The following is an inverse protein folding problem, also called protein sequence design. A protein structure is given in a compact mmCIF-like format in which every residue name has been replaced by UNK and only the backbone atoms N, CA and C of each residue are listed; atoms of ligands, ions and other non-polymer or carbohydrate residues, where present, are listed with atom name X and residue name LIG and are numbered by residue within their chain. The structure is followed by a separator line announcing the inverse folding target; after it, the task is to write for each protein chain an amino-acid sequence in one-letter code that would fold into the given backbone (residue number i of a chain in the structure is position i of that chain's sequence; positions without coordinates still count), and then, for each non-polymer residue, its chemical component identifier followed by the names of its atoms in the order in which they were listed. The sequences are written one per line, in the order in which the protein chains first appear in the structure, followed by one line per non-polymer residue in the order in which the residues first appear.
data_IF_565468730508
#
_entry.id   IF_565468730508
#
_cell.length_a   1.000
_cell.length_b   1.000
_cell.length_c   1.000
_cell.angle_alpha   90.00
_cell.angle_beta   90.00
_cell.angle_gamma   90.00
#
_symmetry.space_group_name_H-M   'P 1'
#
loop_
_entity.id
_entity.type
_entity.pdbx_description
1 polymer ?
#
# COMPACT_ATOMS: atom_id res chain seq x y z
N UNK A 1 10.03 64.87 -21.33
CA UNK A 1 10.91 65.19 -22.29
C UNK A 1 11.65 63.85 -22.63
N UNK A 2 12.00 62.94 -24.08
CA UNK A 2 12.37 62.12 -24.41
C UNK A 2 12.91 60.78 -23.33
N UNK A 3 12.75 59.48 -23.67
CA UNK A 3 12.86 59.04 -24.62
C UNK A 3 13.40 58.71 -26.15
N UNK A 4 14.34 57.70 -26.61
CA UNK A 4 15.12 56.97 -27.18
C UNK A 4 15.86 56.08 -26.71
N UNK A 5 15.23 55.00 -27.13
CA UNK A 5 15.15 54.18 -28.56
C UNK A 5 16.19 53.05 -28.77
N UNK A 6 16.82 52.23 -29.58
CA UNK A 6 16.02 51.02 -29.37
C UNK A 6 16.84 49.87 -30.76
N UNK A 7 16.25 48.77 -30.25
CA UNK A 7 16.68 47.71 -31.69
C UNK A 7 18.08 46.77 -31.35
N UNK A 8 17.94 45.07 -31.66
CA UNK A 8 17.11 44.13 -32.14
C UNK A 8 17.78 43.31 -32.54
N UNK A 9 16.91 41.73 -32.46
CA UNK A 9 17.58 40.83 -32.88
C UNK A 9 18.49 39.59 -32.05
N UNK A 10 17.87 38.70 -31.66
CA UNK A 10 17.28 37.32 -31.40
C UNK A 10 18.27 35.89 -32.36
N UNK A 11 18.38 35.47 -30.98
CA UNK A 11 18.70 33.74 -31.52
C UNK A 11 18.75 32.88 -30.37
N UNK A 12 18.62 31.95 -29.16
CA UNK A 12 17.98 30.93 -29.66
C UNK A 12 19.27 29.70 -29.75
N UNK A 13 19.22 29.05 -28.77
CA UNK A 13 19.56 27.56 -28.37
C UNK A 13 20.43 27.02 -27.41
N UNK A 14 19.58 26.33 -26.52
CA UNK A 14 20.33 24.85 -25.87
C UNK A 14 21.29 25.43 -24.66
N UNK A 15 20.48 25.42 -23.66
CA UNK A 15 20.96 24.72 -22.40
C UNK A 15 19.62 24.46 -21.25
N UNK A 16 18.61 24.13 -21.57
CA UNK A 16 17.70 23.74 -20.78
C UNK A 16 17.95 21.55 -20.62
N UNK A 17 18.64 21.79 -20.09
CA UNK A 17 18.74 20.07 -19.30
C UNK A 17 19.74 20.28 -17.59
N UNK A 18 19.23 21.00 -16.74
CA UNK A 18 20.23 20.94 -15.71
C UNK A 18 19.99 21.82 -14.31
N UNK A 19 18.67 20.82 -14.05
CA UNK A 19 17.96 21.55 -13.19
C UNK A 19 16.88 20.95 -11.87
N UNK A 20 17.46 19.71 -12.22
CA UNK A 20 16.35 18.44 -11.29
C UNK A 20 16.91 18.55 -10.38
N UNK A 21 17.07 19.84 -9.33
CA UNK A 21 18.22 19.78 -8.08
C UNK A 21 17.20 19.30 -6.62
N UNK A 22 17.70 18.78 -6.27
CA UNK A 22 17.75 17.93 -5.15
C UNK A 22 16.33 18.78 -3.69
N UNK A 23 15.67 17.98 -3.86
CA UNK A 23 14.30 18.55 -3.26
C UNK A 23 14.59 18.07 -1.60
N UNK A 24 15.12 18.56 -1.13
CA UNK A 24 14.98 18.56 0.63
C UNK A 24 13.59 19.32 0.74
N UNK A 25 12.89 18.07 1.13
CA UNK A 25 11.38 17.96 1.53
C UNK A 25 11.28 19.25 2.93
N UNK A 26 11.61 20.12 3.45
CA UNK A 26 11.13 20.97 4.42
C UNK A 26 9.66 21.62 4.28
N UNK A 27 8.64 21.12 5.16
CA UNK A 27 7.10 21.39 5.53
C UNK A 27 6.46 21.87 4.31
N UNK A 28 5.67 21.12 3.92
CA UNK A 28 4.22 21.19 3.49
C UNK A 28 3.43 19.89 2.22
N UNK A 29 2.82 18.98 3.08
CA UNK A 29 2.87 17.62 2.26
C UNK A 29 2.03 17.95 1.15
N UNK A 30 2.46 18.54 -0.07
CA UNK A 30 1.76 18.53 -1.62
C UNK A 30 1.64 16.84 -1.57
N UNK A 31 0.39 16.52 -1.44
CA UNK A 31 0.35 14.77 -1.86
C UNK A 31 0.50 14.23 -3.20
N UNK A 32 0.29 15.45 -4.24
CA UNK A 32 0.97 15.79 -5.67
C UNK A 32 2.58 14.67 -5.60
N UNK A 33 3.23 15.55 -4.55
CA UNK A 33 4.41 15.04 -4.69
C UNK A 33 4.66 13.42 -4.38
N UNK A 34 4.19 13.02 -3.61
CA UNK A 34 3.82 11.86 -3.18
C UNK A 34 3.70 10.99 -4.28
N UNK A 35 2.26 10.76 -5.34
CA UNK A 35 2.26 10.28 -6.13
C UNK A 35 3.26 10.20 -7.65
N UNK A 36 4.04 11.80 -7.76
CA UNK A 36 5.42 11.69 -8.59
C UNK A 36 6.42 11.29 -7.67
N UNK A 37 6.55 11.08 -6.14
CA UNK A 37 7.50 10.55 -5.90
C UNK A 37 7.99 8.63 -5.90
N UNK A 38 6.74 8.46 -6.03
CA UNK A 38 6.23 6.57 -6.19
C UNK A 38 6.88 5.99 -7.54
N UNK A 39 6.83 7.15 -8.39
CA UNK A 39 6.55 7.20 -9.91
C UNK A 39 7.91 7.10 -10.31
N UNK A 40 8.50 8.81 -9.51
CA UNK A 40 10.16 8.98 -10.17
C UNK A 40 10.88 8.47 -8.98
N UNK A 41 11.07 7.35 -8.34
CA UNK A 41 12.20 6.84 -7.57
C UNK A 41 13.16 6.50 -9.29
N UNK A 42 14.11 7.27 -9.79
CA UNK A 42 15.23 7.64 -10.47
C UNK A 42 15.47 5.67 -10.86
N UNK A 43 16.02 5.36 -9.83
CA UNK A 43 16.61 3.81 -9.90
C UNK A 43 15.21 2.89 -10.43
N UNK A 44 15.49 1.81 -11.29
CA UNK A 44 14.74 0.89 -11.62
C UNK A 44 14.58 -0.16 -10.31
N UNK A 45 15.60 -0.20 -9.62
CA UNK A 45 15.74 -1.36 -8.76
C UNK A 45 15.74 -0.58 -7.20
N UNK A 46 15.45 0.53 -7.32
CA UNK A 46 14.92 1.32 -6.40
C UNK A 46 13.56 0.89 -5.87
N UNK A 47 12.66 1.40 -7.34
CA UNK A 47 11.60 1.83 -7.47
C UNK A 47 10.73 0.20 -7.27
N UNK A 48 11.30 -1.16 -7.39
CA UNK A 48 11.20 -2.61 -7.35
C UNK A 48 11.08 -2.86 -6.20
N UNK A 49 12.29 -1.69 -5.29
CA UNK A 49 12.75 -2.53 -3.51
C UNK A 49 11.61 -1.39 -2.69
N UNK A 50 10.65 -0.45 -3.09
CA UNK A 50 10.08 0.30 -3.34
C UNK A 50 8.73 -0.92 -3.25
N UNK A 51 8.48 -1.14 -4.27
CA UNK A 51 7.17 -1.64 -4.66
C UNK A 51 7.08 -2.85 -3.59
N UNK A 52 8.18 -3.48 -3.13
CA UNK A 52 7.46 -4.66 -2.65
C UNK A 52 7.38 -4.25 -1.07
N UNK A 53 8.15 -3.40 -1.01
CA UNK A 53 7.97 -2.76 1.00
C UNK A 53 6.66 -2.38 1.00
N UNK A 54 6.40 -1.43 0.11
CA UNK A 54 4.79 -0.53 0.12
C UNK A 54 3.41 -1.83 -0.28
N UNK A 55 4.28 -3.06 -0.44
CA UNK A 55 2.94 -4.23 -0.57
C UNK A 55 2.85 -4.61 0.63
N UNK A 56 3.99 -4.60 1.66
CA UNK A 56 3.81 -5.15 3.29
C UNK A 56 2.79 -3.91 3.65
N UNK A 57 3.09 -2.37 3.67
CA UNK A 57 2.13 -2.10 4.55
C UNK A 57 0.92 -2.26 4.11
N UNK A 58 0.82 -1.78 2.40
CA UNK A 58 -0.79 -2.30 2.04
C UNK A 58 -1.63 -3.46 2.17
N UNK A 59 -1.39 -4.51 2.53
CA UNK A 59 -1.35 -6.10 3.48
C UNK A 59 -1.31 -5.38 5.13
N UNK A 60 -0.80 -4.64 5.40
CA UNK A 60 -0.33 -4.74 6.80
C UNK A 60 -1.97 -3.56 7.50
N UNK A 61 -1.74 -2.60 7.00
CA UNK A 61 -2.91 -1.25 6.85
C UNK A 61 -4.49 -1.49 7.08
N UNK A 62 -4.60 -2.85 7.32
CA UNK A 62 -6.32 -3.25 7.57
C UNK A 62 -6.33 -4.24 8.64
N UNK A 63 -5.13 -5.17 9.08
CA UNK A 63 -4.85 -6.19 9.33
C UNK A 63 -5.10 -6.41 10.70
N UNK A 64 -5.62 -5.58 11.47
CA UNK A 64 -5.45 -5.70 13.11
C UNK A 64 -6.06 -4.31 13.78
N UNK A 65 -7.29 -5.17 14.69
CA UNK A 65 -7.63 -3.75 15.23
C UNK A 65 -6.30 -3.95 16.93
N UNK A 66 -6.44 -2.78 17.92
CA UNK A 66 -5.19 -2.43 19.04
C UNK A 66 -5.27 -4.19 19.57
N UNK A 67 -5.87 -5.34 19.87
CA UNK A 67 -5.82 -6.91 20.08
C UNK A 67 -5.06 -7.59 18.80
N UNK A 68 -4.43 -6.83 17.88
CA UNK A 68 -3.93 -7.90 17.19
C UNK A 68 -4.53 -9.37 16.63
N UNK A 69 -5.74 -9.28 16.93
CA UNK A 69 -6.62 -9.90 16.23
C UNK A 69 -7.10 -9.34 14.95
N UNK A 70 -7.32 -10.25 13.97
CA UNK A 70 -8.57 -10.09 12.40
C UNK A 70 -9.66 -9.90 13.43
N UNK A 71 -10.44 -9.23 14.03
CA UNK A 71 -11.95 -8.30 14.06
C UNK A 71 -12.61 -8.32 12.88
N UNK A 72 -14.08 -9.37 12.17
CA UNK A 72 -15.12 -8.96 11.99
C UNK A 72 -15.64 -8.29 12.67
N UNK A 73 -16.82 -6.99 12.92
CA UNK A 73 -17.47 -6.37 13.38
C UNK A 73 -18.91 -6.43 12.74
N UNK A 74 -19.79 -7.07 13.58
CA UNK A 74 -21.18 -6.46 13.13
C UNK A 74 -22.28 -5.68 13.79
N UNK A 75 -22.72 -4.16 13.83
CA UNK A 75 -23.88 -3.45 14.29
C UNK A 75 -24.93 -3.67 13.69
N UNK A 76 -25.90 -4.76 13.98
CA UNK A 76 -27.33 -4.39 13.02
C UNK A 76 -27.87 -3.31 12.73
N UNK A 77 -27.80 -2.15 13.81
CA UNK A 77 -28.49 -1.00 14.20
C UNK A 77 -27.58 0.10 13.53
N UNK A 78 -27.10 0.09 12.90
CA UNK A 78 -26.18 1.19 12.82
C UNK A 78 -25.29 2.14 13.19
N UNK A 79 -24.01 2.91 13.34
CA UNK A 79 -23.16 3.45 14.07
C UNK A 79 -23.82 4.14 15.42
N UNK A 80 -25.01 5.08 14.98
CA UNK A 80 -25.38 5.75 16.11
C UNK A 80 -26.07 4.97 17.12
N UNK A 81 -26.70 4.21 17.07
CA UNK A 81 -27.62 3.10 18.60
C UNK A 81 -26.45 2.37 19.36
N UNK A 82 -25.36 1.58 18.19
CA UNK A 82 -23.90 1.38 19.03
C UNK A 82 -23.46 1.87 20.40
N UNK A 83 -22.99 3.28 19.59
CA UNK A 83 -22.90 4.81 20.53
C UNK A 83 -23.82 4.86 21.35
N UNK A 84 -25.41 4.78 21.66
CA UNK A 84 -25.93 4.91 22.86
C UNK A 84 -25.84 3.79 23.54
N UNK A 85 -25.64 2.26 23.47
CA UNK A 85 -25.16 1.28 24.14
C UNK A 85 -24.07 1.76 24.94
N UNK A 86 -22.64 1.78 24.55
CA UNK A 86 -21.60 2.00 24.89
C UNK A 86 -20.70 3.23 25.42
N UNK A 87 -21.76 3.72 26.32
CA UNK A 87 -21.42 5.09 26.26
C UNK A 87 -20.10 5.36 27.38
N UNK A 88 -19.42 4.29 27.93
CA UNK A 88 -18.15 4.32 28.17
C UNK A 88 -16.42 4.56 27.25
N UNK A 89 -17.16 4.44 26.21
CA UNK A 89 -15.66 4.58 25.28
C UNK A 89 -16.20 5.09 23.95
N UNK A 90 -16.45 6.24 23.18
CA UNK A 90 -16.84 7.36 22.76
C UNK A 90 -15.49 7.38 21.62
N UNK A 91 -14.08 7.43 21.96
CA UNK A 91 -13.26 7.53 21.43
C UNK A 91 -12.48 6.70 20.80
N UNK A 92 -12.51 5.53 21.35
CA UNK A 92 -11.89 4.59 21.29
C UNK A 92 -12.95 3.48 20.08
N UNK A 93 -14.02 3.91 20.30
CA UNK A 93 -15.72 3.37 19.13
C UNK A 93 -15.20 4.39 17.81
N UNK A 94 -15.19 5.50 17.71
CA UNK A 94 -14.55 6.17 16.44
C UNK A 94 -13.79 6.08 16.00
N UNK A 95 -12.37 6.36 17.16
CA UNK A 95 -11.13 5.30 16.41
C UNK A 95 -11.90 3.88 15.36
N UNK A 96 -12.37 2.94 16.29
CA UNK A 96 -12.32 1.74 15.51
C UNK A 96 -13.24 1.59 14.26
N UNK A 97 -14.17 2.24 14.38
CA UNK A 97 -15.46 2.61 13.03
C UNK A 97 -14.79 3.23 12.00
N UNK A 98 -13.33 4.22 12.40
CA UNK A 98 -12.77 4.79 11.06
C UNK A 98 -11.40 3.71 10.67
N UNK A 99 -10.77 2.84 12.21
CA UNK A 99 -9.56 2.34 11.36
C UNK A 99 -9.54 0.89 11.65
N UNK A 100 -10.63 0.20 10.56
CA UNK A 100 -11.11 -0.91 10.58
C UNK A 100 -11.38 -1.41 9.22
N UNK A 101 -10.84 -1.90 8.26
CA UNK A 101 -11.72 -2.36 6.93
C UNK A 101 -12.46 -3.65 6.91
N UNK A 102 -12.36 -3.93 8.52
CA UNK A 102 -13.21 -5.31 9.17
C UNK A 102 -14.66 -5.16 9.39
N UNK A 103 -14.93 -4.28 9.75
CA UNK A 103 -16.57 -3.92 10.06
C UNK A 103 -17.37 -4.44 8.88
N UNK A 104 -18.48 -5.17 9.16
CA UNK A 104 -19.44 -5.23 8.26
C UNK A 104 -20.76 -4.46 8.31
N UNK A 105 -20.07 -3.32 8.15
CA UNK A 105 -21.63 -2.44 7.84
C UNK A 105 -21.63 -1.58 6.18
N UNK A 106 -22.76 -1.32 6.42
CA UNK A 106 -22.54 -0.83 5.01
C UNK A 106 -22.60 1.33 5.49
N UNK A 107 -21.53 1.42 4.85
CA UNK A 107 -21.23 3.00 5.32
C UNK A 107 -21.03 3.65 4.00
N UNK A 108 -21.19 5.11 3.66
CA UNK A 108 -20.59 6.10 2.60
C UNK A 108 -19.99 7.20 3.18
N UNK A 109 -18.69 7.39 2.57
CA UNK A 109 -18.12 8.42 2.72
C UNK A 109 -17.84 9.05 1.59
N UNK A 110 -18.45 10.39 1.84
CA UNK A 110 -18.04 11.52 0.72
C UNK A 110 -16.69 12.00 1.32
N UNK A 111 -15.92 12.21 -0.15
CA UNK A 111 -14.85 12.30 -0.26
C UNK A 111 -14.23 13.91 -0.38
N UNK A 112 -13.39 13.92 0.66
CA UNK A 112 -12.98 15.82 0.93
C UNK A 112 -13.15 16.50 -0.16
N UNK A 113 -12.84 16.40 -1.22
CA UNK A 113 -12.62 16.68 -2.97
C UNK A 113 -14.07 16.30 -3.53
N UNK A 114 -14.50 15.39 -3.22
CA UNK A 114 -15.84 15.30 -4.05
C UNK A 114 -15.47 13.47 -4.35
N UNK A 115 -16.50 12.95 -4.57
CA UNK A 115 -16.70 11.36 -5.09
C UNK A 115 -17.43 11.18 -3.76
N UNK A 116 -16.65 9.35 -4.01
CA UNK A 116 -17.51 8.69 -2.88
C UNK A 116 -16.66 7.67 -2.68
N UNK A 117 -16.71 6.97 -1.08
CA UNK A 117 -16.02 5.70 -1.18
C UNK A 117 -17.01 5.21 -0.17
N UNK A 118 -17.90 3.70 -0.96
CA UNK A 118 -19.07 2.79 -0.61
C UNK A 118 -18.71 1.66 0.20
N UNK A 119 -19.08 1.17 1.31
CA UNK A 119 -18.26 0.39 1.87
C UNK A 119 -19.33 -0.67 1.71
N UNK A 120 -20.10 -2.33 1.48
CA UNK A 120 -20.98 -2.84 1.76
C UNK A 120 -20.89 -3.90 1.81
N UNK A 121 -21.04 -4.66 2.59
CA UNK A 121 -20.94 -6.22 3.58
C UNK A 121 -21.75 -7.06 2.32
N UNK A 122 -21.26 -7.76 2.37
CA UNK A 122 -21.88 -8.86 0.79
C UNK A 122 -22.31 -10.12 2.11
N UNK A 123 -22.59 -10.45 2.89
CA UNK A 123 -23.67 -11.61 3.63
C UNK A 123 -25.18 -11.35 4.11
N UNK A 124 -26.11 -12.37 4.41
CA UNK A 124 -27.34 -12.01 4.16
C UNK A 124 -27.45 -12.04 6.40
N UNK A 125 -26.69 -13.10 6.84
CA UNK A 125 -26.50 -13.22 8.19
C UNK A 125 -25.29 -12.96 8.39
N UNK A 126 -24.77 -11.71 9.14
CA UNK A 126 -23.13 -11.38 9.91
C UNK A 126 -22.93 -11.76 11.08
N UNK A 127 -24.40 -12.27 11.66
CA UNK A 127 -24.18 -12.94 13.17
C UNK A 127 -23.52 -14.54 13.51
N UNK A 128 -24.11 -15.29 12.18
CA UNK A 128 -23.58 -16.58 12.57
C UNK A 128 -22.98 -17.01 11.07
N UNK A 129 -22.60 -15.82 10.07
CA UNK A 129 -21.69 -16.54 9.19
C UNK A 129 -20.07 -16.92 9.58
N UNK A 130 -19.99 -17.68 8.95
CA UNK A 130 -18.23 -18.53 9.18
C UNK A 130 -17.79 -17.70 8.26
N UNK A 131 -18.06 -16.78 7.66
CA UNK A 131 -17.17 -15.78 6.27
C UNK A 131 -18.01 -14.75 6.06
N UNK A 132 -16.96 -13.84 6.24
CA UNK A 132 -17.63 -12.13 6.18
C UNK A 132 -17.10 -11.62 5.01
N UNK A 133 -17.92 -11.47 3.54
CA UNK A 133 -17.01 -10.53 2.91
C UNK A 133 -17.53 -8.64 3.09
N UNK A 134 -16.50 -8.10 2.80
CA UNK A 134 -16.68 -6.30 3.01
C UNK A 134 -16.03 -5.69 1.94
N UNK A 135 -16.33 -5.03 0.96
CA UNK A 135 -16.20 -4.54 -0.90
C UNK A 135 -16.88 -3.21 -0.18
N UNK A 136 -15.47 -2.23 -0.55
CA UNK A 136 -14.71 -0.89 -0.19
C UNK A 136 -14.93 -0.83 -2.27
N UNK A 137 -15.71 0.33 -2.76
CA UNK A 137 -16.06 0.66 -3.57
C UNK A 137 -15.45 2.81 -3.60
N UNK A 138 -14.19 2.81 -4.83
CA UNK A 138 -14.17 4.41 -4.73
C UNK A 138 -14.97 4.63 -5.93
N UNK A 139 -15.58 5.77 -6.17
CA UNK A 139 -16.21 6.72 -7.52
C UNK A 139 -15.16 7.82 -7.51
N UNK A 140 -14.32 8.08 -7.90
CA UNK A 140 -13.52 9.63 -8.34
C UNK A 140 -13.47 10.00 -6.98
N UNK A 141 -12.81 9.29 -5.90
CA UNK A 141 -12.69 9.35 -4.25
C UNK A 141 -11.63 10.72 -4.18
N UNK A 142 -11.72 11.77 -4.18
CA UNK A 142 -10.83 12.95 -4.20
C UNK A 142 -10.21 13.41 -2.59
N UNK A 143 -8.96 12.94 -2.91
CA UNK A 143 -8.34 13.45 -1.39
C UNK A 143 -7.33 14.17 -1.44
N UNK A 144 -7.31 15.08 -2.34
CA UNK A 144 -6.46 16.32 -2.32
C UNK A 144 -6.36 17.03 -3.76
N UNK A 145 -5.92 18.35 -4.13
CA UNK A 145 -5.77 18.78 -5.38
C UNK A 145 -5.13 18.05 -6.41
N UNK A 146 -5.73 17.45 -7.65
CA UNK A 146 -5.30 16.71 -8.72
C UNK A 146 -5.85 14.88 -8.04
N UNK A 147 -5.31 14.52 -7.39
CA UNK A 147 -5.62 13.21 -6.94
C UNK A 147 -6.60 12.44 -6.51
N UNK A 148 -7.49 11.78 -7.30
CA UNK A 148 -7.99 10.96 -7.45
C UNK A 148 -8.15 9.21 -6.64
N UNK A 149 -8.83 8.26 -6.27
CA UNK A 149 -8.76 7.48 -6.59
C UNK A 149 -10.01 6.69 -7.01
N UNK A 150 -9.87 5.51 -8.02
CA UNK A 150 -11.03 4.54 -8.33
C UNK A 150 -11.02 3.57 -8.57
N UNK A 151 -12.02 2.44 -8.19
CA UNK A 151 -11.97 0.80 -7.66
C UNK A 151 -12.25 0.55 -6.89
N UNK A 152 -11.95 -0.94 -6.96
CA UNK A 152 -12.50 -1.94 -5.95
C UNK A 152 -11.42 -2.23 -4.82
N UNK A 153 -11.60 -2.60 -3.13
CA UNK A 153 -11.16 -3.14 -2.20
C UNK A 153 -11.75 -4.45 -1.73
N UNK A 154 -12.08 -5.56 -1.43
CA UNK A 154 -12.52 -6.25 -0.93
C UNK A 154 -12.04 -7.58 -0.27
N UNK A 155 -12.29 -7.75 1.29
CA UNK A 155 -11.95 -8.35 2.20
C UNK A 155 -13.15 -9.58 2.57
N UNK A 156 -12.59 -10.74 2.75
CA UNK A 156 -13.25 -11.77 2.67
C UNK A 156 -12.09 -12.70 3.99
N UNK A 157 -13.24 -12.42 4.99
CA UNK A 157 -12.99 -13.33 6.32
C UNK A 157 -13.39 -14.73 6.17
N UNK A 158 -12.49 -15.63 6.86
CA UNK A 158 -12.90 -16.82 7.29
C UNK A 158 -12.66 -17.31 8.50
N UNK A 159 -13.61 -18.73 8.61
CA UNK A 159 -12.97 -19.08 9.70
C UNK A 159 -13.32 -18.31 11.34
N UNK A 160 -14.57 -17.77 11.31
CA UNK A 160 -14.76 -16.90 11.76
C UNK A 160 -15.60 -17.49 13.29
N UNK A 161 -15.22 -17.23 14.36
CA UNK A 161 -15.78 -17.75 15.66
C UNK A 161 -17.20 -17.92 16.11
N UNK A 162 -18.30 -18.61 15.93
CA UNK A 162 -19.66 -18.63 15.68
C UNK A 162 -20.22 -17.88 17.46
N UNK A 163 -19.22 -17.62 18.13
CA UNK A 163 -19.94 -17.69 19.43
C UNK A 163 -19.56 -16.53 20.00
N UNK A 164 -18.80 -15.43 19.46
CA UNK A 164 -19.25 -13.86 19.98
C UNK A 164 -19.24 -12.92 18.85
N UNK A 165 -20.46 -12.58 19.12
CA UNK A 165 -20.98 -11.04 18.30
C UNK A 165 -21.08 -10.23 19.68
N UNK A 166 -20.40 -9.32 18.70
CA UNK A 166 -20.33 -8.16 17.86
C UNK A 166 -18.86 -8.65 17.23
N UNK A 167 -17.98 -9.11 17.69
CA UNK A 167 -16.92 -8.95 17.44
C UNK A 167 -16.20 -10.30 17.15
N UNK A 168 -16.18 -11.18 16.06
CA UNK A 168 -15.48 -12.23 15.72
C UNK A 168 -14.00 -12.26 15.26
N UNK A 169 -13.25 -13.22 16.04
CA UNK A 169 -11.92 -13.57 15.68
C UNK A 169 -11.70 -14.26 14.36
N UNK A 170 -11.26 -13.68 12.67
CA UNK A 170 -11.11 -15.10 11.68
C UNK A 170 -9.77 -15.47 12.11
N UNK A 171 -9.44 -16.82 10.94
CA UNK A 171 -7.58 -17.19 11.11
C UNK A 171 -7.50 -16.99 9.78
N UNK A 172 -7.79 -16.72 8.97
CA UNK A 172 -7.57 -15.95 7.33
C UNK A 172 -8.52 -15.11 7.18
N UNK A 173 -7.50 -13.49 6.21
CA UNK A 173 -8.20 -12.54 5.76
C UNK A 173 -7.69 -12.62 4.16
N UNK A 174 -8.23 -12.49 3.07
CA UNK A 174 -8.04 -12.76 1.98
C UNK A 174 -8.12 -10.87 1.15
N UNK A 175 -7.57 -10.84 1.18
CA UNK A 175 -7.84 -8.92 0.73
C UNK A 175 -7.29 -9.20 -1.35
N UNK A 176 -8.59 -8.67 -1.91
CA UNK A 176 -8.60 -8.55 -3.31
C UNK A 176 -8.78 -6.90 -3.33
N UNK A 177 -7.56 -6.93 -4.33
CA UNK A 177 -7.88 -5.50 -4.89
C UNK A 177 -7.82 -5.13 -6.21
N UNK A 178 -8.23 -4.00 -6.82
CA UNK A 178 -7.99 -3.40 -8.01
C UNK A 178 -8.17 -2.37 -7.94
N UNK A 179 -7.56 -1.29 -7.35
CA UNK A 179 -7.29 0.14 -7.26
C UNK A 179 -6.25 1.38 -8.22
N UNK A 180 -6.86 2.41 -9.08
CA UNK A 180 -6.08 3.12 -8.94
C UNK A 180 -6.34 4.50 -8.80
N UNK A 181 -4.83 5.00 -8.43
CA UNK A 181 -4.55 6.65 -8.23
C UNK A 181 -4.10 7.26 -8.89
N UNK A 182 -5.17 8.29 -9.10
CA UNK A 182 -4.49 9.20 -10.37
C UNK A 182 -4.43 10.47 -9.83
N UNK A 183 -3.30 11.40 -10.93
CA UNK A 183 -3.67 12.71 -10.65
C UNK A 183 -3.33 13.16 -12.01
N UNK A 184 -4.53 13.76 -12.39
CA UNK A 184 -5.15 14.18 -13.65
C UNK A 184 -4.05 14.99 -14.45
N UNK A 185 -3.91 16.33 -13.47
CA UNK A 185 -2.80 17.39 -13.64
C UNK A 185 -1.67 16.65 -13.76
N UNK A 186 -0.91 15.96 -13.60
CA UNK A 186 -0.20 15.75 -14.02
C UNK A 186 -0.01 14.29 -14.74
N UNK A 187 -1.50 13.75 -15.79
CA UNK A 187 -1.46 13.08 -16.20
C UNK A 187 -0.96 11.34 -15.78
N UNK A 188 -0.56 11.52 -14.27
CA UNK A 188 0.05 10.40 -13.73
C UNK A 188 -0.94 9.50 -13.16
N UNK A 189 -0.34 8.02 -12.86
CA UNK A 189 -1.90 7.04 -12.76
C UNK A 189 -0.73 5.93 -11.68
N UNK A 190 -1.04 5.44 -10.69
CA UNK A 190 -0.90 4.18 -10.20
C UNK A 190 -1.67 2.97 -9.71
N UNK A 191 -1.94 1.65 -10.42
CA UNK A 191 -2.53 0.55 -10.52
C UNK A 191 -2.08 -0.23 -9.99
N UNK A 192 -3.08 -0.52 -9.30
CA UNK A 192 -2.54 -1.71 -8.26
C UNK A 192 -3.62 -3.23 -7.93
N UNK A 193 -3.47 -4.16 -8.77
CA UNK A 193 -4.65 -5.51 -8.49
C UNK A 193 -4.23 -6.84 -8.20
N UNK A 194 -4.70 -7.37 -8.06
CA UNK A 194 -4.31 -8.90 -8.09
C UNK A 194 -3.81 -9.60 -9.18
N UNK A 195 -2.87 -10.40 -9.37
CA UNK A 195 -2.07 -10.86 -10.75
C UNK A 195 -3.10 -11.52 -11.54
N UNK A 196 -4.04 -12.11 -11.34
CA UNK A 196 -4.84 -12.93 -11.57
C UNK A 196 -6.38 -12.21 -11.94
N UNK A 197 -6.80 -12.00 -12.81
CA UNK A 197 -8.46 -11.03 -12.50
C UNK A 197 -9.23 -11.80 -13.18
N UNK A 198 -10.26 -11.83 -12.22
CA UNK A 198 -12.07 -11.21 -12.81
C UNK A 198 -12.69 -11.66 -11.08
N UNK A 199 -12.92 -10.26 -10.86
CA UNK A 199 -13.82 -9.87 -9.79
C UNK A 199 -15.35 -10.57 -9.79
N UNK A 200 -15.49 -11.54 -8.87
CA UNK A 200 -16.54 -12.20 -8.78
C UNK A 200 -17.55 -11.65 -8.33
N UNK A 201 -18.41 -11.51 -8.49
CA UNK A 201 -20.00 -10.56 -8.52
C UNK A 201 -19.97 -10.47 -7.27
N UNK A 202 -19.81 -11.11 -5.92
CA UNK A 202 -20.47 -11.58 -4.53
C UNK A 202 -19.94 -12.35 -3.75
N UNK A 203 -18.51 -13.34 -3.92
CA UNK A 203 -17.74 -14.03 -3.19
C UNK A 203 -16.18 -14.17 -3.58
N UNK A 204 -15.33 -13.74 -3.00
CA UNK A 204 -13.80 -13.85 -2.91
C UNK A 204 -13.70 -15.46 -3.60
N UNK A 205 -13.92 -15.43 -4.74
CA UNK A 205 -13.30 -17.11 -5.06
C UNK A 205 -11.53 -17.40 -4.60
N UNK A 206 -11.70 -17.95 -3.51
CA UNK A 206 -9.86 -18.01 -2.66
C UNK A 206 -9.04 -18.23 -3.51
N UNK A 207 -9.47 -18.79 -5.08
CA UNK A 207 -8.47 -19.71 -6.40
C UNK A 207 -8.28 -17.80 -7.19
N UNK A 208 -8.85 -17.44 -7.41
CA UNK A 208 -9.03 -16.46 -8.30
C UNK A 208 -8.49 -14.82 -8.41
N UNK A 209 -8.80 -13.73 -7.17
CA UNK A 209 -7.90 -12.30 -6.90
C UNK A 209 -7.59 -12.11 -5.77
N UNK A 210 -7.05 -12.68 -5.24
CA UNK A 210 -6.40 -12.57 -3.85
C UNK A 210 -5.11 -11.70 -4.29
N UNK A 211 -4.87 -10.38 -3.68
CA UNK A 211 -3.89 -9.93 -3.85
C UNK A 211 -2.96 -9.78 -2.45
N UNK A 212 -3.91 -10.00 -1.39
CA UNK A 212 -3.32 -10.67 0.07
C UNK A 212 -3.87 -11.94 0.81
N UNK A 213 -3.21 -12.77 1.00
CA UNK A 213 -3.61 -13.49 1.84
C UNK A 213 -3.26 -13.41 3.20
N UNK A 214 -3.48 -13.20 4.62
CA UNK A 214 -3.08 -13.13 5.75
C UNK A 214 -3.66 -14.13 6.78
N UNK A 215 -2.59 -14.93 7.12
CA UNK A 215 -2.97 -16.52 8.04
C UNK A 215 -2.83 -15.69 9.15
N UNK A 216 -3.48 -15.75 10.39
CA UNK A 216 -3.61 -15.80 11.30
C UNK A 216 -3.21 -17.33 12.56
N UNK A 217 -2.04 -16.97 13.13
CA UNK A 217 -1.64 -18.69 13.98
C UNK A 217 -2.13 -18.25 15.28
N UNK A 218 -2.47 -16.22 15.74
CA UNK A 218 -2.42 -16.16 16.95
C UNK A 218 -3.04 -14.73 17.21
N UNK A 219 -3.53 -14.26 17.92
CA UNK A 219 -3.76 -12.77 18.17
C UNK A 219 -2.33 -11.92 18.15
N UNK A 220 -1.41 -12.73 18.23
CA UNK A 220 -0.20 -11.54 17.92
C UNK A 220 0.94 -12.17 16.73
N UNK A 221 0.54 -13.11 15.88
CA UNK A 221 1.38 -13.78 15.12
C UNK A 221 0.57 -14.16 13.37
N UNK A 222 0.64 -13.80 12.73
CA UNK A 222 0.21 -14.15 10.94
C UNK A 222 1.16 -14.16 10.02
N UNK A 223 1.08 -15.09 8.87
CA UNK A 223 1.72 -14.35 7.98
C UNK A 223 0.72 -13.21 6.87
N UNK A 224 2.00 -13.37 5.54
CA UNK A 224 1.18 -12.38 4.45
C UNK A 224 1.82 -13.25 3.61
N UNK A 225 1.02 -13.72 2.59
CA UNK A 225 1.39 -14.34 1.04
C UNK A 225 0.88 -13.04 0.14
N UNK A 226 1.25 -12.68 -0.72
CA UNK A 226 1.09 -11.51 -1.74
C UNK A 226 1.26 -12.05 -2.99
N UNK A 227 0.73 -11.39 -3.88
CA UNK A 227 0.37 -11.75 -5.33
C UNK A 227 -0.32 -10.35 -6.03
N UNK A 228 0.59 -9.56 -6.30
CA UNK A 228 0.14 -8.40 -6.72
C UNK A 228 0.63 -8.16 -8.32
N UNK A 229 -0.14 -6.92 -8.84
CA UNK A 229 0.34 -6.60 -9.96
C UNK A 229 0.26 -5.11 -10.01
N UNK A 230 1.23 -4.05 -9.99
CA UNK A 230 1.54 -2.53 -9.68
C UNK A 230 1.88 -1.85 -11.15
N UNK A 231 1.60 -0.91 -11.53
CA UNK A 231 1.54 -0.30 -12.58
C UNK A 231 1.65 1.08 -12.88
N UNK A 232 2.49 1.94 -12.69
CA UNK A 232 2.42 3.49 -12.98
C UNK A 232 2.78 3.92 -14.45
N UNK A 233 2.37 5.08 -14.33
CA UNK A 233 1.98 5.44 -15.85
C UNK A 233 2.20 7.64 -15.83
N UNK A 234 2.34 7.69 -17.07
CA UNK A 234 2.65 9.18 -17.16
C UNK A 234 1.97 9.18 -18.19
N UNK A 235 1.06 10.01 -18.87
CA UNK A 235 0.21 10.90 -20.23
C UNK A 235 0.47 9.71 -20.94
N UNK A 236 -0.52 8.23 -19.90
CA UNK A 236 -0.59 7.11 -20.26
C UNK A 236 0.43 6.37 -20.87
N UNK A 237 1.91 6.94 -20.56
CA UNK A 237 2.90 6.06 -21.13
C UNK A 237 3.31 5.22 -19.51
N UNK A 238 3.40 4.04 -19.87
CA UNK A 238 3.73 2.83 -18.70
C UNK A 238 4.90 3.14 -18.44
N UNK A 239 5.70 3.73 -16.99
CA UNK A 239 6.97 4.14 -16.55
C UNK A 239 7.96 2.98 -16.07
N UNK A 240 6.77 1.94 -15.06
CA UNK A 240 7.06 1.26 -14.63
C UNK A 240 5.84 -0.41 -14.38
N UNK A 241 5.87 -1.39 -14.68
CA UNK A 241 5.08 -3.07 -14.30
C UNK A 241 5.88 -3.48 -13.31
N UNK A 242 5.31 -3.89 -12.32
CA UNK A 242 5.81 -4.99 -11.42
C UNK A 242 4.79 -5.97 -11.32
N UNK A 243 5.33 -7.27 -10.91
CA UNK A 243 4.82 -8.46 -10.36
C UNK A 243 5.40 -8.75 -9.02
N UNK A 244 4.62 -8.99 -7.50
CA UNK A 244 4.96 -8.68 -6.89
C UNK A 244 4.06 -9.78 -6.13
N UNK A 245 5.30 -11.23 -5.94
CA UNK A 245 5.07 -12.47 -5.15
C UNK A 245 5.28 -12.98 -3.81
N UNK A 246 5.13 -13.70 -3.26
CA UNK A 246 5.86 -13.92 -2.10
C UNK A 246 6.23 -15.57 -2.27
N UNK A 247 7.24 -15.76 -2.37
CA UNK A 247 7.19 -17.15 -2.34
C UNK A 247 7.74 -18.12 -1.09
N UNK A 248 8.12 -17.40 -0.23
CA UNK A 248 7.97 -17.73 1.04
C UNK A 248 7.33 -16.71 2.01
N UNK A 249 6.20 -17.32 2.41
CA UNK A 249 5.39 -16.20 3.08
C UNK A 249 6.27 -15.60 4.48
N UNK A 250 5.44 -14.16 4.43
CA UNK A 250 5.79 -13.18 5.48
C UNK A 250 5.54 -13.45 7.00
N UNK A 251 6.55 -14.10 8.09
CA UNK A 251 6.18 -13.76 9.25
C UNK A 251 6.12 -13.17 9.73
N UNK A 252 4.71 -12.05 10.80
CA UNK A 252 4.65 -11.48 11.02
C UNK A 252 4.39 -11.44 12.91
N UNK A 253 4.91 -11.03 13.92
CA UNK A 253 4.44 -10.60 14.80
C UNK A 253 3.98 -9.14 15.27
N UNK A 254 2.56 -8.94 16.47
CA UNK A 254 2.83 -8.50 16.35
C UNK A 254 2.89 -7.66 18.14
N UNK A 255 3.29 -6.15 18.36
CA UNK A 255 3.76 -6.10 19.93
C UNK A 255 2.63 -4.97 19.89
N UNK A 256 1.35 -4.72 20.54
CA UNK A 256 0.57 -3.79 21.12
C UNK A 256 1.52 -2.77 22.34
N UNK A 257 2.12 -3.52 23.16
CA UNK A 257 2.46 -2.44 23.74
C UNK A 257 3.67 -1.45 23.26
N UNK A 258 4.38 -2.18 22.30
CA UNK A 258 5.46 -1.50 21.62
C UNK A 258 4.87 -0.53 20.12
N UNK A 259 3.89 -0.82 20.12
CA UNK A 259 3.47 0.04 19.12
C UNK A 259 3.77 -0.78 17.81
N UNK A 260 4.11 -1.98 17.91
CA UNK A 260 5.18 -2.17 16.62
C UNK A 260 4.57 -3.55 15.98
N UNK A 261 5.05 -3.81 14.46
CA UNK A 261 4.54 -4.81 13.85
C UNK A 261 5.98 -5.26 13.66
N UNK A 262 6.23 -6.51 13.64
CA UNK A 262 7.78 -7.20 13.02
C UNK A 262 7.70 -8.46 12.22
N UNK A 263 8.62 -7.69 11.09
CA UNK A 263 8.27 -9.12 10.06
C UNK A 263 9.72 -9.84 10.19
N UNK A 264 9.47 -11.25 10.90
CA UNK A 264 10.77 -11.83 11.04
C UNK A 264 11.40 -12.81 10.63
N UNK A 265 10.47 -13.26 9.30
CA UNK A 265 11.46 -14.09 8.07
C UNK A 265 10.54 -13.52 6.84
N UNK A 266 10.77 -14.50 6.03
CA UNK A 266 10.31 -14.45 4.53
C UNK A 266 10.88 -13.66 3.51
N UNK A 267 10.42 -14.60 2.22
CA UNK A 267 10.58 -13.88 1.07
C UNK A 267 9.73 -13.20 0.08
N UNK A 268 10.27 -11.80 -0.91
CA UNK A 268 9.41 -11.43 -1.34
C UNK A 268 9.77 -11.08 -2.51
N UNK A 269 9.21 -11.48 -4.12
CA UNK A 269 10.16 -11.26 -5.31
C UNK A 269 9.35 -9.90 -5.88
N UNK A 270 9.56 -9.46 -6.53
CA UNK A 270 9.40 -8.71 -7.54
C UNK A 270 9.96 -8.69 -8.90
N UNK A 271 9.18 -8.84 -9.66
CA UNK A 271 9.52 -9.09 -11.39
C UNK A 271 9.64 -7.31 -11.78
N UNK A 272 10.37 -7.00 -12.35
CA UNK A 272 10.52 -6.02 -13.38
C UNK A 272 9.95 -6.49 -14.70
N UNK A 273 8.61 -6.03 -15.07
CA UNK A 273 8.10 -6.59 -16.60
C UNK A 273 8.72 -5.60 -17.44
N UNK A 274 8.99 -4.43 -17.50
CA UNK A 274 9.85 -3.49 -18.76
C UNK A 274 11.30 -3.71 -18.71
N UNK A 275 11.95 -3.53 -17.31
CA UNK A 275 13.13 -3.95 -17.35
C UNK A 275 13.90 -5.43 -17.55
N UNK A 276 12.77 -6.71 -17.43
CA UNK A 276 12.87 -7.87 -17.07
C UNK A 276 14.39 -7.93 -15.97
N UNK A 277 14.16 -7.80 -15.01
CA UNK A 277 14.79 -8.52 -13.69
C UNK A 277 13.57 -8.72 -12.64
N UNK A 278 14.78 -9.20 -11.84
CA UNK A 278 13.47 -9.97 -10.41
C UNK A 278 14.35 -9.32 -9.40
N UNK A 279 14.05 -8.43 -8.38
CA UNK A 279 14.34 -8.22 -6.97
C UNK A 279 14.18 -9.35 -5.98
N UNK A 280 14.67 -10.19 -5.37
CA UNK A 280 14.38 -10.56 -4.06
C UNK A 280 14.49 -10.46 -3.06
N UNK A 281 13.59 -10.12 -2.04
CA UNK A 281 13.35 -9.05 -0.79
C UNK A 281 13.67 -10.26 -0.02
N UNK A 282 14.71 -10.28 0.79
CA UNK A 282 14.49 -11.28 2.00
C UNK A 282 14.51 -10.49 3.34
N UNK A 283 13.34 -10.88 3.82
CA UNK A 283 13.48 -9.76 5.66
C UNK A 283 13.81 -10.92 6.52
N UNK A 284 14.43 -10.05 7.43
CA UNK A 284 14.97 -10.13 8.39
C UNK A 284 15.01 -9.12 10.10
N UNK A 285 13.65 -9.58 11.34
CA UNK A 285 13.43 -8.51 12.07
C UNK A 285 13.11 -7.37 11.06
N UNK A 286 12.46 -7.12 10.48
CA UNK A 286 12.06 -5.72 10.18
C UNK A 286 10.57 -5.01 10.79
N UNK A 287 11.05 -4.06 11.76
CA UNK A 287 10.24 -3.20 12.72
C UNK A 287 9.92 -2.25 11.99
N UNK A 288 8.20 -2.43 11.75
CA UNK A 288 7.02 -1.23 11.26
C UNK A 288 6.23 -0.56 12.31
N UNK A 289 6.16 0.63 12.46
CA UNK A 289 4.98 1.25 13.01
C UNK A 289 3.64 0.86 13.21
N UNK A 290 3.30 0.18 14.09
CA UNK A 290 1.69 0.31 14.31
C UNK A 290 0.90 1.37 14.19
N UNK A 291 1.41 2.79 14.24
CA UNK A 291 0.33 3.82 14.03
C UNK A 291 0.50 3.90 12.46
N UNK A 292 1.83 4.16 12.06
CA UNK A 292 1.96 4.62 10.49
C UNK A 292 2.19 3.85 9.92
N UNK A 293 2.36 2.09 10.29
CA UNK A 293 2.88 1.23 8.91
C UNK A 293 4.13 1.34 8.20
N UNK A 294 5.02 2.53 8.76
CA UNK A 294 6.16 2.46 7.75
C UNK A 294 7.19 1.54 9.13
N UNK A 295 8.73 1.25 8.35
CA UNK A 295 9.46 0.84 8.65
C UNK A 295 10.29 1.69 9.63
N UNK A 296 10.49 1.41 10.75
CA UNK A 296 11.39 2.01 11.92
C UNK A 296 12.89 1.51 12.05
N UNK A 297 12.94 0.17 12.18
CA UNK A 297 14.04 -0.31 11.56
C UNK A 297 14.38 -1.51 11.11
N UNK A 298 16.05 -2.37 11.69
CA UNK A 298 15.97 -3.53 10.88
C UNK A 298 16.87 -3.31 9.55
N UNK A 299 16.60 -4.25 8.73
CA UNK A 299 17.38 -4.10 6.96
C UNK A 299 16.34 -5.39 6.40
N UNK A 300 16.54 -5.42 5.30
CA UNK A 300 16.29 -5.98 4.23
C UNK A 300 17.43 -6.81 3.51
N UNK A 301 17.81 -7.53 3.20
CA UNK A 301 19.06 -8.07 2.22
C UNK A 301 18.05 -8.70 0.82
N UNK A 302 19.32 -7.97 -0.37
CA UNK A 302 17.91 -8.17 -1.33
C UNK A 302 19.03 -8.57 -2.69
N UNK A 303 18.33 -9.82 -3.63
CA UNK A 303 19.22 -10.32 -4.55
C UNK A 303 18.55 -9.57 -6.14
N UNK A 304 19.29 -9.20 -6.96
CA UNK A 304 18.65 -8.77 -8.31
C UNK A 304 19.31 -9.86 -9.92
N UNK A 305 18.33 -10.71 -10.08
CA UNK A 305 18.49 -11.10 -11.21
C UNK A 305 18.06 -11.25 -12.49
N UNK A 306 18.27 -11.66 -14.00
CA UNK A 306 18.10 -11.26 -14.92
C UNK A 306 18.64 -10.25 -15.97
N UNK A 307 18.03 -9.51 -16.18
CA UNK A 307 18.78 -7.96 -17.17
C UNK A 307 19.87 -7.33 -16.59
N UNK A 308 19.34 -8.01 -15.11
CA UNK A 308 20.39 -6.85 -13.95
C UNK A 308 20.53 -8.24 -12.81
N UNK A 309 22.02 -8.33 -12.53
CA UNK A 309 22.52 -9.07 -11.67
C UNK A 309 23.31 -8.03 -10.72
N UNK A 310 23.02 -8.14 -9.25
CA UNK A 310 23.77 -8.15 -8.07
C UNK A 310 22.42 -8.31 -7.11
N UNK A 311 23.53 -7.87 -5.79
CA UNK A 311 22.86 -7.74 -4.39
C UNK A 311 22.78 -6.01 -3.85
N UNK A 312 21.72 -6.57 -2.40
CA UNK A 312 22.21 -4.76 -2.26
C UNK A 312 21.38 -5.03 -0.48
N UNK A 313 21.08 -4.32 0.15
CA UNK A 313 20.74 -4.07 1.55
C UNK A 313 19.61 -2.52 1.60
N UNK A 314 18.77 -2.86 2.01
CA UNK A 314 18.36 -1.89 2.57
C UNK A 314 18.26 -1.77 4.16
N UNK A 315 17.91 -0.19 4.76
CA UNK A 315 18.41 -0.04 6.11
C UNK A 315 17.48 0.65 6.57
N UNK A 316 16.87 0.86 7.65
CA UNK A 316 15.79 1.77 7.99
C UNK A 316 16.34 2.48 9.44
N UNK A 317 16.24 3.71 9.24
CA UNK A 317 16.64 4.96 10.49
C UNK A 317 15.51 5.88 10.12
N UNK A 318 15.09 6.31 11.34
CA UNK A 318 13.64 7.00 11.64
C UNK A 318 12.82 7.43 10.60
N UNK A 319 11.98 6.13 10.08
CA UNK A 319 11.38 6.13 9.43
C UNK A 319 11.44 6.21 7.80
N UNK A 320 12.95 6.48 7.17
CA UNK A 320 13.61 6.25 5.81
C UNK A 320 14.17 5.24 5.93
N UNK A 321 13.95 4.47 4.65
CA UNK A 321 14.23 3.61 4.14
C UNK A 321 15.66 4.16 2.98
N UNK A 322 16.82 3.74 2.97
CA UNK A 322 18.12 3.91 2.35
C UNK A 322 17.89 2.44 1.76
N UNK A 323 18.60 2.53 0.34
CA UNK A 323 18.86 1.30 -0.38
C UNK A 323 20.42 1.50 -0.78
N UNK A 324 21.27 0.47 -0.48
CA UNK A 324 22.70 0.00 -1.32
C UNK A 324 22.80 -0.97 -2.64
N UNK A 325 23.10 -0.79 -3.37
CA UNK A 325 23.36 -2.21 -4.40
C UNK A 325 24.37 -1.82 -5.25
N UNK A 326 25.29 -3.35 -5.75
CA UNK A 326 26.45 -3.51 -5.98
C UNK A 326 26.17 -4.69 -7.38
N UNK A 327 26.41 -4.69 -8.52
CA UNK A 327 26.34 -5.25 -9.69
C UNK A 327 27.26 -6.21 -9.39
N UNK A 328 27.00 -7.58 -9.50
CA UNK A 328 28.04 -8.30 -9.64
C UNK A 328 28.97 -9.01 -10.54
N UNK A 329 28.02 -8.48 -11.79
CA UNK A 329 28.83 -8.80 -13.38
C UNK A 329 28.65 -6.80 -13.51
N UNK A 330 29.55 -6.40 -13.87
CA UNK A 330 29.59 -4.88 -14.58
C UNK A 330 29.52 -5.37 -16.21
N UNK A 331 28.17 -5.15 -16.44
CA UNK A 331 27.37 -5.47 -17.49
C UNK A 331 27.32 -3.78 -18.23
N UNK A 332 27.45 -3.42 -19.23
CA UNK A 332 27.51 -1.80 -20.09
C UNK A 332 26.06 -1.30 -19.32
N UNK A 333 25.89 -0.90 -18.28
CA UNK A 333 24.67 0.07 -17.80
C UNK A 333 24.84 -0.53 -16.05
N UNK A 334 25.36 -1.45 -15.99
CA UNK A 334 24.94 -2.00 -14.36
C UNK A 334 25.50 -1.17 -13.61
N UNK A 335 25.72 -0.03 -12.44
CA UNK A 335 26.32 0.82 -11.71
C UNK A 335 25.91 0.81 -10.25
N UNK A 336 26.78 0.35 -9.58
CA UNK A 336 26.35 1.23 -8.24
C UNK A 336 25.39 1.58 -7.82
N UNK A 337 24.63 1.60 -6.95
CA UNK A 337 23.60 2.66 -7.17
C UNK A 337 23.43 2.75 -5.68
N UNK A 338 22.71 4.02 -4.87
CA UNK A 338 22.33 4.15 -3.30
C UNK A 338 20.99 4.74 -3.63
N UNK A 339 20.33 5.04 -2.80
CA UNK A 339 19.04 5.88 -2.64
C UNK A 339 18.07 5.83 -1.29
N UNK A 340 17.33 6.81 -1.75
CA UNK A 340 16.38 6.77 -0.04
C UNK A 340 14.83 5.59 -1.38
N UNK A 341 14.29 4.55 -0.37
CA UNK A 341 13.13 4.13 -1.13
C UNK A 341 11.59 5.31 -0.13
N UNK A 342 10.67 5.65 -0.97
CA UNK A 342 9.48 5.78 -0.44
C UNK A 342 8.68 4.98 0.12
N UNK A 343 8.42 4.77 0.79
CA UNK A 343 7.59 3.53 1.70
C UNK A 343 5.91 4.33 2.29
N UNK A 344 4.99 4.36 1.74
CA UNK A 344 3.50 4.65 2.24
C UNK A 344 3.84 4.36 3.29
N UNK A 345 3.00 5.12 4.18
CA UNK A 345 2.63 4.58 5.87
C UNK A 345 0.96 3.98 5.51
N UNK A 346 0.11 3.87 6.54
CA UNK A 346 -1.16 3.22 6.06
C UNK A 346 -1.92 4.26 5.55
N UNK A 347 -2.55 3.58 4.24
CA UNK A 347 -3.16 4.20 3.85
C UNK A 347 -4.42 4.54 4.75
N UNK A 348 -5.20 6.03 4.75
CA UNK A 348 -6.02 6.89 5.56
C UNK A 348 -7.03 5.39 6.12
N UNK A 349 -6.83 5.04 7.34
CA UNK A 349 -8.61 4.73 8.01
C UNK A 349 -9.14 5.90 8.30
#
# INVERSE_FOLDING_TARGET
MSRTLFNSILAVALSVVAGIGCHKSTGSSNNAGTLLAMIAEQSQIGNAVGTGMNSVTNATSGSTDGSGTGVALFSPIGPVQAVAQNKKDYSSYLARLFSSPLEATVYTLNCPKGGTATRTPQSSDLTTAATVNVVWTYSNCAFGPGISMNGTLENDWTGLAATATPVQSGTVLNVASSVTLSDSALGASLTESASTNSLGTGIVNPQINVAHVLTFSSATAYTINTNITRSGTIFGKVIFSHTVTTPTPLNLTFNKAGGTRTVNSGVQTIKHNLANFTVSLTYSSVVYSYTTCQPTSGSISFTVSGNRNGSGTVSFNNGVATYTYTPTTASSGDKSESGTVSVRGCSMN
#
